data_IF_796707763271
#
_entry.id   IF_796707763271
#
_cell.length_a   1.000
_cell.length_b   1.000
_cell.length_c   1.000
_cell.angle_alpha   90.00
_cell.angle_beta   90.00
_cell.angle_gamma   90.00
#
_symmetry.space_group_name_H-M   'P 1'
#
loop_
_entity.id
_entity.type
_entity.pdbx_description
1 polymer ?
#
# COMPACT_ATOMS: atom_id res chain seq x y z
N UNK A 1 8.85 -17.53 -5.47
CA UNK A 1 8.70 -16.39 -5.97
C UNK A 1 9.62 -16.13 -7.21
N UNK A 2 8.96 -15.30 -7.90
CA UNK A 2 9.51 -15.20 -9.82
C UNK A 2 8.65 -15.18 -10.93
N UNK A 3 7.56 -15.20 -10.21
CA UNK A 3 6.79 -15.02 -11.71
C UNK A 3 6.60 -13.33 -11.50
N UNK A 4 7.12 -13.02 -13.00
CA UNK A 4 7.32 -11.74 -13.42
C UNK A 4 6.18 -11.35 -14.59
N UNK A 5 5.32 -10.53 -14.94
CA UNK A 5 4.87 -9.54 -15.79
C UNK A 5 5.13 -9.96 -17.13
N UNK A 6 4.02 -10.34 -17.66
CA UNK A 6 4.66 -10.07 -19.52
C UNK A 6 5.91 -8.94 -19.80
N UNK A 7 6.94 -8.85 -20.41
CA UNK A 7 7.60 -7.89 -20.66
C UNK A 7 6.93 -7.04 -22.10
N UNK A 8 6.79 -5.70 -21.17
CA UNK A 8 6.79 -4.41 -22.69
C UNK A 8 6.99 -5.12 -23.56
N UNK A 9 6.67 -4.66 -25.08
CA UNK A 9 6.96 -5.18 -26.37
C UNK A 9 8.09 -3.99 -26.92
N UNK A 10 7.84 -2.85 -26.30
CA UNK A 10 8.30 -1.20 -26.49
C UNK A 10 9.53 -1.62 -25.93
N UNK A 11 9.96 -2.47 -24.97
CA UNK A 11 10.91 -2.66 -24.16
C UNK A 11 12.20 -3.17 -25.40
N UNK A 12 13.43 -2.57 -25.54
CA UNK A 12 14.41 -3.47 -26.76
C UNK A 12 14.80 -4.75 -25.91
N UNK A 13 15.28 -5.56 -26.42
CA UNK A 13 15.96 -7.11 -25.97
C UNK A 13 17.07 -7.04 -25.12
N UNK A 14 17.55 -6.08 -24.92
CA UNK A 14 18.67 -6.06 -24.30
C UNK A 14 19.04 -4.77 -22.96
N UNK A 15 17.07 -3.86 -22.94
CA UNK A 15 16.97 -3.21 -22.22
C UNK A 15 16.43 -4.15 -20.55
N UNK A 16 16.65 -3.64 -19.82
CA UNK A 16 16.66 -4.32 -18.41
C UNK A 16 15.25 -3.98 -17.96
N UNK A 17 14.40 -5.02 -17.43
CA UNK A 17 12.85 -4.44 -17.08
C UNK A 17 12.90 -3.72 -15.26
N UNK A 18 12.25 -2.66 -15.33
CA UNK A 18 12.52 -2.45 -14.36
C UNK A 18 13.79 -2.52 -13.29
N UNK A 19 13.72 -2.83 -12.08
CA UNK A 19 15.48 -2.90 -11.86
C UNK A 19 15.08 -5.04 -11.14
N UNK A 20 16.60 -5.10 -10.57
CA UNK A 20 16.90 -6.24 -10.22
C UNK A 20 16.00 -6.83 -8.66
N UNK A 21 15.55 -6.07 -7.95
CA UNK A 21 14.91 -6.21 -7.13
C UNK A 21 12.96 -6.13 -7.01
N UNK A 22 13.13 -5.84 -8.10
CA UNK A 22 12.03 -5.56 -8.71
C UNK A 22 11.04 -4.28 -9.40
N UNK A 23 9.86 -3.87 -9.55
CA UNK A 23 9.33 -2.56 -10.28
C UNK A 23 7.82 -2.71 -10.36
N UNK A 24 7.32 -1.57 -10.99
CA UNK A 24 5.97 -1.10 -11.57
C UNK A 24 5.78 -0.99 -12.64
N UNK A 25 4.92 -1.18 -13.24
CA UNK A 25 4.42 -1.39 -14.83
C UNK A 25 3.40 -0.60 -14.67
N UNK A 26 2.90 0.33 -15.06
CA UNK A 26 1.12 1.19 -15.16
C UNK A 26 1.37 0.96 -17.14
N UNK A 27 0.25 0.79 -16.89
CA UNK A 27 -0.42 0.75 -18.25
C UNK A 27 -1.51 1.81 -18.64
N UNK A 28 -1.08 2.67 -19.49
CA UNK A 28 -2.29 3.52 -20.05
C UNK A 28 -2.46 3.27 -21.18
N UNK A 29 -3.57 4.52 -21.51
CA UNK A 29 -3.66 4.50 -22.97
C UNK A 29 -2.82 5.16 -24.14
N UNK A 30 -2.04 5.91 -23.25
CA UNK A 30 -1.00 6.73 -24.21
C UNK A 30 0.33 6.05 -24.41
N UNK A 31 0.43 5.03 -23.57
CA UNK A 31 1.81 4.63 -23.41
C UNK A 31 1.82 3.85 -22.23
N UNK A 32 3.17 3.16 -21.68
CA UNK A 32 3.67 2.31 -20.44
C UNK A 32 4.70 3.07 -19.63
N UNK A 33 4.26 3.50 -18.07
CA UNK A 33 5.76 3.83 -17.55
C UNK A 33 6.07 2.50 -16.42
N UNK A 34 7.28 2.89 -16.67
CA UNK A 34 8.04 1.52 -16.45
C UNK A 34 8.74 2.44 -14.83
N UNK A 35 8.73 1.58 -13.62
CA UNK A 35 9.91 1.74 -12.59
C UNK A 35 9.87 1.39 -11.87
N UNK A 36 11.64 1.22 -11.42
CA UNK A 36 11.97 0.55 -9.90
C UNK A 36 11.09 0.52 -9.01
N UNK A 37 12.25 -0.50 -8.27
CA UNK A 37 11.42 -0.21 -6.43
C UNK A 37 11.14 1.29 -5.92
N UNK A 38 10.04 0.86 -5.37
CA UNK A 38 9.45 2.05 -4.47
C UNK A 38 9.17 3.14 -5.62
N UNK A 39 9.14 3.04 -6.57
CA UNK A 39 9.04 3.70 -7.69
C UNK A 39 10.36 4.71 -8.33
N UNK A 40 11.01 4.60 -7.94
CA UNK A 40 12.46 5.05 -8.40
C UNK A 40 12.68 4.43 -9.80
N UNK A 41 13.60 5.46 -10.48
CA UNK A 41 14.10 5.62 -11.83
C UNK A 41 12.54 5.76 -13.43
N UNK A 42 11.61 6.47 -12.99
CA UNK A 42 10.19 6.49 -13.91
C UNK A 42 10.63 6.18 -15.22
N UNK A 43 10.87 5.56 -16.24
CA UNK A 43 10.84 5.45 -17.20
C UNK A 43 9.76 5.28 -18.56
N UNK A 44 9.47 6.19 -19.25
CA UNK A 44 8.49 6.31 -20.53
C UNK A 44 8.90 4.67 -21.14
N UNK A 45 7.88 4.17 -22.05
CA UNK A 45 7.94 3.33 -22.70
C UNK A 45 7.65 3.98 -24.38
N UNK A 46 8.46 3.95 -24.95
CA UNK A 46 9.88 3.02 -25.44
C UNK A 46 10.72 4.29 -24.67
N UNK A 47 11.62 3.54 -24.81
CA UNK A 47 12.87 4.32 -23.38
C UNK A 47 13.13 5.41 -23.96
N UNK A 48 13.45 5.40 -25.22
CA UNK A 48 13.79 6.40 -26.22
C UNK A 48 13.14 7.64 -25.33
N UNK A 49 11.54 7.77 -25.61
CA UNK A 49 10.64 9.18 -25.02
C UNK A 49 11.02 9.57 -24.16
N UNK A 50 11.69 8.80 -23.08
CA UNK A 50 11.74 9.48 -21.85
C UNK A 50 13.45 10.61 -21.63
N UNK A 51 13.89 10.80 -22.68
CA UNK A 51 14.49 11.46 -22.66
C UNK A 51 14.27 12.95 -23.47
N UNK A 52 13.17 13.12 -23.90
CA UNK A 52 12.74 14.92 -23.83
C UNK A 52 11.18 14.90 -22.78
N UNK A 53 11.53 14.13 -21.88
CA UNK A 53 10.30 14.36 -20.48
C UNK A 53 10.86 15.00 -19.63
N UNK A 54 10.72 16.14 -19.28
CA UNK A 54 10.68 16.61 -17.92
C UNK A 54 9.82 16.02 -16.65
N UNK A 55 10.59 15.67 -15.93
CA UNK A 55 9.27 14.57 -15.26
C UNK A 55 9.27 16.39 -13.96
N UNK A 56 8.08 16.16 -13.93
CA UNK A 56 7.31 17.05 -12.51
C UNK A 56 8.03 17.19 -11.08
N UNK A 57 8.54 18.39 -10.71
CA UNK A 57 8.73 18.20 -9.00
C UNK A 57 8.02 17.78 -8.31
N UNK A 58 8.58 17.28 -7.54
CA UNK A 58 7.75 16.12 -6.41
C UNK A 58 6.77 17.31 -5.90
N UNK A 59 5.27 17.46 -5.44
CA UNK A 59 4.66 17.66 -4.73
C UNK A 59 5.09 18.40 -3.26
N UNK A 60 5.66 16.80 -2.80
CA UNK A 60 6.17 17.21 -1.72
C UNK A 60 7.37 17.29 -1.06
N UNK A 61 8.25 17.69 -0.63
CA UNK A 61 9.73 17.46 -0.39
C UNK A 61 9.76 16.53 0.07
N UNK A 62 11.10 15.63 -0.67
CA UNK A 62 12.08 14.29 -0.24
C UNK A 62 12.68 14.57 1.17
N UNK A 63 12.56 12.76 1.39
CA UNK A 63 13.47 12.92 2.81
C UNK A 63 15.33 13.50 2.34
N UNK A 64 15.30 13.97 3.03
CA UNK A 64 16.75 14.21 2.98
C UNK A 64 18.07 12.79 3.00
N UNK A 65 18.92 12.47 2.47
CA UNK A 65 19.27 11.68 2.03
C UNK A 65 18.66 9.91 2.02
N UNK A 66 17.16 10.47 1.50
CA UNK A 66 16.66 9.10 1.11
C UNK A 66 15.83 8.44 1.66
N UNK A 67 16.02 7.04 1.63
CA UNK A 67 15.44 5.93 2.39
C UNK A 67 16.25 6.00 3.77
N UNK A 68 17.60 5.98 3.24
CA UNK A 68 18.78 6.09 4.41
C UNK A 68 18.23 7.58 5.08
N UNK A 69 17.34 8.36 5.13
CA UNK A 69 17.35 9.62 6.29
C UNK A 69 16.21 9.52 6.75
N UNK A 70 15.15 8.74 6.46
CA UNK A 70 13.85 8.38 7.11
C UNK A 70 13.45 8.11 8.43
N UNK A 71 15.18 7.52 9.43
CA UNK A 71 14.96 7.42 10.98
C UNK A 71 15.69 8.61 11.20
N UNK A 72 16.27 9.36 10.27
CA UNK A 72 17.04 10.65 11.02
C UNK A 72 16.09 11.57 10.92
N UNK A 73 15.13 11.46 10.17
CA UNK A 73 13.99 12.79 10.06
C UNK A 73 12.95 12.54 11.14
N UNK A 74 12.96 11.28 11.61
CA UNK A 74 12.55 11.05 13.17
C UNK A 74 12.73 11.30 13.79
N UNK A 75 14.21 11.44 14.36
CA UNK A 75 14.77 11.48 15.32
C UNK A 75 14.70 13.24 14.95
N UNK A 76 15.05 13.96 14.14
CA UNK A 76 14.84 15.28 14.57
C UNK A 76 13.92 15.86 14.80
N UNK A 77 12.37 15.38 14.18
CA UNK A 77 10.85 15.52 14.75
C UNK A 77 11.02 15.11 16.19
N UNK A 78 11.04 14.12 16.82
CA UNK A 78 11.68 14.02 18.37
C UNK A 78 12.38 15.34 18.93
N UNK A 79 13.15 15.74 18.51
CA UNK A 79 14.22 16.51 19.18
C UNK A 79 13.48 17.79 19.07
N UNK A 80 12.68 18.50 18.14
CA UNK A 80 11.64 19.50 17.53
C UNK A 80 10.41 19.70 18.22
N UNK A 81 10.09 18.21 18.81
CA UNK A 81 8.91 18.87 19.50
C UNK A 81 7.30 18.52 18.81
N UNK A 82 6.48 18.70 19.80
CA UNK A 82 5.06 18.81 19.39
C UNK A 82 4.87 19.77 18.21
N UNK A 83 4.21 19.19 16.85
CA UNK A 83 3.74 20.15 15.62
C UNK A 83 5.25 19.84 15.09
N UNK A 84 6.08 19.22 14.98
CA UNK A 84 7.02 18.72 13.90
C UNK A 84 6.97 18.14 12.88
N UNK A 85 7.11 18.30 11.45
CA UNK A 85 6.34 17.50 10.07
C UNK A 85 7.24 16.37 9.79
N UNK A 86 6.93 15.21 9.83
CA UNK A 86 7.29 14.14 9.36
C UNK A 86 6.83 13.55 7.43
N UNK A 87 7.95 13.34 7.19
CA UNK A 87 6.70 12.74 5.59
C UNK A 87 5.96 11.51 6.14
N UNK A 88 5.73 10.57 6.87
CA UNK A 88 4.99 9.78 7.35
C UNK A 88 3.84 10.38 9.01
N UNK A 89 3.06 11.58 8.39
CA UNK A 89 2.74 11.70 10.02
C UNK A 89 1.74 10.57 9.79
N UNK A 90 0.52 10.71 11.08
CA UNK A 90 -0.28 9.52 11.72
C UNK A 90 -1.62 10.09 10.72
N UNK A 91 -1.95 10.88 10.25
CA UNK A 91 -3.22 11.68 9.36
C UNK A 91 -3.10 10.77 7.83
N UNK A 92 -1.87 10.14 7.54
CA UNK A 92 -1.53 9.66 6.45
C UNK A 92 -1.67 7.89 6.71
N UNK A 93 -0.55 7.88 7.70
CA UNK A 93 -0.38 6.36 8.08
C UNK A 93 -1.19 5.67 8.77
N UNK A 94 -1.94 6.25 9.32
CA UNK A 94 -3.03 5.86 10.00
C UNK A 94 -4.48 4.98 8.74
N UNK A 95 -4.82 5.83 8.18
CA UNK A 95 -5.73 5.55 7.26
C UNK A 95 -5.29 4.31 5.80
N UNK A 96 -4.03 4.49 6.02
CA UNK A 96 -3.17 3.47 5.36
C UNK A 96 -3.46 2.02 5.55
N UNK A 97 -2.84 1.88 6.98
CA UNK A 97 -2.84 0.75 8.15
C UNK A 97 -4.37 0.35 8.02
N UNK A 98 -5.12 1.12 8.42
CA UNK A 98 -6.34 0.38 8.08
C UNK A 98 -6.85 -0.42 6.98
N UNK A 99 -6.64 0.46 5.80
CA UNK A 99 -6.88 0.16 4.46
C UNK A 99 -6.26 -1.57 4.47
N UNK A 100 -5.07 -1.73 4.62
CA UNK A 100 -4.31 -3.07 4.56
C UNK A 100 -5.35 -3.96 6.08
N UNK A 101 -5.40 -3.43 6.97
CA UNK A 101 -6.04 -4.40 7.77
C UNK A 101 -7.16 -4.88 7.67
N UNK A 102 -8.23 -3.85 6.11
CA UNK A 102 -9.60 -4.48 5.93
C UNK A 102 -9.08 -5.62 4.86
N UNK A 103 -8.37 -5.58 4.23
CA UNK A 103 -7.72 -6.83 3.41
C UNK A 103 -7.67 -8.47 4.18
N UNK A 104 -6.84 -8.39 5.70
CA UNK A 104 -7.16 -9.21 6.76
C UNK A 104 -8.38 -9.61 7.12
N UNK A 105 -9.33 -8.26 7.64
CA UNK A 105 -10.95 -8.49 7.59
C UNK A 105 -11.68 -9.82 6.57
N UNK A 106 -11.63 -8.87 5.13
CA UNK A 106 -11.93 -9.57 4.57
C UNK A 106 -11.66 -10.89 4.40
N UNK A 107 -10.53 -11.34 4.42
CA UNK A 107 -9.73 -12.72 4.74
C UNK A 107 -10.30 -13.58 5.68
N UNK A 108 -10.92 -12.97 7.15
CA UNK A 108 -11.53 -13.93 7.95
C UNK A 108 -12.50 -14.12 8.24
N UNK A 109 -13.53 -12.90 7.44
CA UNK A 109 -14.80 -12.86 7.18
C UNK A 109 -15.27 -13.76 5.52
N UNK A 110 -14.19 -13.86 4.72
CA UNK A 110 -14.72 -15.41 3.82
C UNK A 110 -14.31 -16.42 3.96
N UNK A 111 -13.64 -16.61 5.25
CA UNK A 111 -13.27 -18.29 6.02
C UNK A 111 -14.41 -18.53 7.36
N UNK A 112 -15.42 -17.21 7.67
CA UNK A 112 -16.13 -17.29 8.88
C UNK A 112 -17.08 -18.34 8.58
N UNK A 113 -17.27 -19.14 9.51
CA UNK A 113 -18.70 -20.12 9.38
C UNK A 113 -19.52 -20.07 10.77
N UNK A 114 -20.75 -20.20 11.13
CA UNK A 114 -21.35 -20.51 12.30
C UNK A 114 -20.73 -21.42 13.14
N UNK A 115 -21.38 -22.48 12.68
CA UNK A 115 -20.70 -23.99 12.84
C UNK A 115 -19.48 -24.70 12.57
N UNK A 116 -18.73 -25.05 13.04
CA UNK A 116 -17.09 -25.41 12.88
C UNK A 116 -17.67 -26.15 11.68
N UNK A 117 -18.16 -27.54 11.50
CA UNK A 117 -18.52 -28.49 10.27
C UNK A 117 -19.52 -27.95 9.49
N UNK A 118 -19.97 -26.71 8.78
CA UNK A 118 -20.71 -26.44 7.99
C UNK A 118 -19.82 -25.89 6.75
N UNK A 119 -20.16 -26.89 5.97
CA UNK A 119 -19.95 -25.95 4.28
C UNK A 119 -20.62 -24.58 3.77
N UNK A 120 -21.00 -24.06 4.62
CA UNK A 120 -21.63 -22.58 4.43
C UNK A 120 -20.67 -21.42 5.06
N UNK A 121 -20.35 -20.57 4.06
CA UNK A 121 -19.54 -19.70 3.99
C UNK A 121 -20.19 -18.18 4.15
N UNK A 122 -21.21 -18.01 5.18
CA UNK A 122 -21.97 -16.53 4.61
C UNK A 122 -21.31 -15.55 5.01
N UNK A 123 -20.09 -15.32 5.52
CA UNK A 123 -18.93 -13.77 4.80
C UNK A 123 -18.33 -14.03 3.12
N UNK A 124 -18.65 -14.63 2.56
CA UNK A 124 -18.54 -14.40 1.40
C UNK A 124 -19.00 -13.99 0.02
N UNK A 125 -19.13 -12.39 0.68
CA UNK A 125 -19.77 -11.08 0.37
C UNK A 125 -18.82 -10.20 -0.09
N UNK A 126 -19.59 -8.91 -0.58
CA UNK A 126 -18.94 -7.83 -0.71
C UNK A 126 -19.14 -7.50 1.44
N UNK A 127 -18.20 -6.92 1.37
CA UNK A 127 -18.54 -6.12 2.74
C UNK A 127 -18.28 -4.51 2.81
N UNK A 128 -19.18 -4.01 3.42
CA UNK A 128 -19.09 -2.74 3.56
C UNK A 128 -19.04 -2.11 4.78
N UNK A 129 -17.54 -1.27 4.57
CA UNK A 129 -17.26 -0.75 5.43
C UNK A 129 -17.30 0.88 5.40
N UNK A 130 -17.81 0.63 7.31
CA UNK A 130 -18.04 2.62 7.56
C UNK A 130 -16.45 2.85 8.55
N UNK A 131 -15.66 3.33 8.14
CA UNK A 131 -14.75 4.25 8.79
C UNK A 131 -14.63 4.76 9.71
N UNK A 132 -16.06 6.00 9.93
CA UNK A 132 -16.16 6.78 10.63
C UNK A 132 -16.29 5.84 12.03
N UNK A 133 -17.30 5.20 12.37
CA UNK A 133 -17.56 4.27 13.51
C UNK A 133 -16.97 2.82 13.43
N UNK A 134 -15.79 3.23 12.65
CA UNK A 134 -14.73 1.47 12.48
C UNK A 134 -15.77 0.58 12.40
N UNK A 135 -16.53 -0.03 11.72
CA UNK A 135 -17.47 -0.68 11.33
C UNK A 135 -17.94 -1.78 10.13
N UNK A 136 -18.11 -2.80 9.96
CA UNK A 136 -19.15 -3.60 8.98
C UNK A 136 -20.47 -3.76 9.07
N UNK A 137 -21.14 -2.96 8.19
CA UNK A 137 -22.84 -2.45 7.93
C UNK A 137 -23.35 -3.62 7.47
N UNK A 138 -23.19 -4.71 6.97
CA UNK A 138 -23.83 -5.53 6.13
C UNK A 138 -23.45 -7.16 6.53
N UNK A 139 -22.65 -6.98 7.58
CA UNK A 139 -22.62 -8.76 8.16
C UNK A 139 -21.93 -8.55 9.48
N UNK A 140 -22.86 -8.63 10.63
CA UNK A 140 -22.33 -8.43 12.00
C UNK A 140 -21.47 -9.38 12.59
N UNK A 141 -21.31 -10.67 11.86
CA UNK A 141 -20.45 -11.02 12.14
C UNK A 141 -18.69 -10.92 11.93
N UNK A 142 -18.88 -10.29 11.06
CA UNK A 142 -17.06 -9.90 10.64
C UNK A 142 -16.36 -8.77 11.88
N UNK A 143 -17.85 -7.80 12.72
CA UNK A 143 -17.37 -7.09 13.39
C UNK A 143 -16.22 -7.37 15.00
N UNK A 144 -16.42 -8.90 15.06
CA UNK A 144 -15.65 -9.63 15.56
C UNK A 144 -14.17 -9.70 15.35
N UNK A 145 -13.54 -9.36 13.88
CA UNK A 145 -12.32 -9.26 13.65
C UNK A 145 -12.05 -7.97 13.33
N UNK A 146 -12.32 -6.70 13.78
CA UNK A 146 -12.34 -5.01 13.44
C UNK A 146 -11.54 -5.19 14.62
N UNK A 147 -11.94 -4.97 15.73
CA UNK A 147 -10.92 -5.12 17.05
C UNK A 147 -11.23 -6.66 17.96
N UNK A 148 -9.77 -6.45 18.94
CA UNK A 148 -9.80 -7.17 19.73
C UNK A 148 -10.29 -7.16 20.98
N UNK A 149 -10.93 -8.07 21.24
CA UNK A 149 -11.20 -8.29 22.91
C UNK A 149 -9.98 -8.54 23.77
N UNK A 150 -9.12 -7.72 24.53
CA UNK A 150 -8.27 -7.71 25.62
C UNK A 150 -8.61 -8.42 26.58
N UNK A 151 -8.12 -9.42 27.30
CA UNK A 151 -8.01 -10.63 28.20
C UNK A 151 -7.42 -9.33 29.53
N UNK A 152 -8.42 -10.05 30.53
CA UNK A 152 -7.35 -9.39 32.30
C UNK A 152 -7.84 -7.63 32.52
N UNK A 153 -8.94 -7.27 31.36
CA UNK A 153 -9.13 -6.01 31.81
C UNK A 153 -8.88 -4.82 31.49
N UNK A 154 -7.58 -5.03 30.43
CA UNK A 154 -6.76 -4.16 29.61
C UNK A 154 -7.84 -3.49 28.81
N UNK A 155 -7.68 -1.85 28.81
CA UNK A 155 -7.87 -0.94 27.49
C UNK A 155 -7.31 -0.13 26.81
N UNK A 156 -7.31 0.12 25.62
CA UNK A 156 -6.86 1.32 24.84
C UNK A 156 -7.31 2.52 24.43
#
# INVERSE_FOLDING_TARGET
GGIKPKRPVELLPDEQMAEWDGGIIFEGTQGKLMAGLFGQNPTLLPSSRMRDIDLPAPEKPLVKGGTEGHQQQWVMACKEGFGAVTSSPFSISGPLTETVLMGNLAVRSYNYREKAKSRDFPGRKKLLWDGASMRITNFEPANMFVKRKYEGGYSL
#
